data_IF_784628474184
#
_entry.id   IF_784628474184
#
_cell.length_a   1.000
_cell.length_b   1.000
_cell.length_c   1.000
_cell.angle_alpha   90.00
_cell.angle_beta   90.00
_cell.angle_gamma   90.00
#
_symmetry.space_group_name_H-M   'P 1'
#
loop_
_entity.id
_entity.type
_entity.pdbx_description
1 polymer ?
#
# COMPACT_ATOMS: atom_id res chain seq x y z
N UNK A 1 51.34 50.68 -5.93
CA UNK A 1 51.94 51.66 -5.75
C UNK A 1 51.57 52.79 -5.26
N UNK A 2 50.93 53.07 -3.63
CA UNK A 2 51.10 54.63 -2.86
C UNK A 2 49.96 55.02 -3.35
N UNK A 3 48.83 55.20 -2.69
CA UNK A 3 48.64 56.31 -1.46
C UNK A 3 48.41 57.38 -1.48
N UNK A 4 47.38 58.23 -1.09
CA UNK A 4 47.58 59.63 -1.22
C UNK A 4 46.22 60.93 -1.20
N UNK A 5 45.51 60.82 -0.03
CA UNK A 5 44.67 61.66 0.17
C UNK A 5 45.01 63.49 0.48
N UNK A 6 43.58 63.86 0.15
CA UNK A 6 43.68 65.16 1.25
C UNK A 6 42.07 65.66 0.39
N UNK A 7 41.53 65.93 0.77
CA UNK A 7 40.70 67.36 1.14
C UNK A 7 41.59 68.54 1.12
N UNK A 8 40.43 69.58 0.70
CA UNK A 8 39.27 69.95 1.57
C UNK A 8 38.37 71.34 0.15
N UNK A 9 37.01 71.37 0.81
CA UNK A 9 36.18 72.73 0.84
C UNK A 9 36.40 73.59 -0.17
N UNK A 10 34.95 73.90 -0.91
CA UNK A 10 33.21 73.97 -0.47
C UNK A 10 33.09 74.90 -1.33
N UNK A 11 31.50 74.52 -1.35
CA UNK A 11 30.51 75.55 -2.30
C UNK A 11 29.38 75.08 -2.48
N UNK A 12 28.44 75.29 -1.91
CA UNK A 12 27.18 75.09 -2.24
C UNK A 12 26.49 75.65 -3.24
N UNK A 13 25.41 74.53 -4.12
CA UNK A 13 24.09 74.50 -4.74
C UNK A 13 23.45 73.57 -4.51
N UNK A 14 22.60 73.70 -3.63
CA UNK A 14 20.51 73.76 -3.95
C UNK A 14 20.34 73.29 -4.78
N UNK A 15 20.09 71.76 -4.02
CA UNK A 15 18.38 70.89 -4.57
C UNK A 15 18.15 69.52 -3.94
N UNK A 16 16.88 69.67 -3.24
CA UNK A 16 16.32 68.50 -2.37
C UNK A 16 14.65 69.36 -1.69
N UNK A 17 13.80 69.40 -2.04
CA UNK A 17 13.24 67.75 -1.94
C UNK A 17 11.84 67.70 -2.93
N UNK A 18 11.52 66.75 -4.22
CA UNK A 18 10.57 66.44 -4.88
C UNK A 18 10.58 64.99 -5.19
N UNK A 19 9.78 64.05 -4.58
CA UNK A 19 9.80 62.80 -4.85
C UNK A 19 8.87 62.58 -3.72
N UNK A 20 7.53 62.44 -3.73
CA UNK A 20 6.58 61.23 -3.33
C UNK A 20 5.46 61.54 -3.85
N UNK A 21 4.62 60.37 -3.49
CA UNK A 21 3.61 59.99 -4.82
C UNK A 21 4.18 59.43 -6.15
N UNK A 22 4.36 58.03 -5.96
CA UNK A 22 4.20 56.86 -6.97
C UNK A 22 4.80 55.24 -6.47
N UNK A 23 4.88 55.23 -5.51
CA UNK A 23 5.06 53.76 -5.28
C UNK A 23 3.99 52.73 -4.23
N UNK A 24 3.18 52.89 -4.13
CA UNK A 24 1.86 52.20 -3.29
C UNK A 24 1.18 51.58 -3.80
N UNK A 25 1.17 51.00 -5.15
CA UNK A 25 0.12 49.75 -6.07
C UNK A 25 0.58 48.36 -6.86
N UNK A 26 2.10 48.37 -6.44
CA UNK A 26 2.03 46.90 -7.04
C UNK A 26 3.12 45.59 -5.81
N UNK A 27 2.19 45.65 -4.98
CA UNK A 27 2.90 44.39 -4.15
C UNK A 27 1.35 43.85 -3.24
N UNK A 28 0.22 43.71 -3.91
CA UNK A 28 -0.59 42.66 -3.33
C UNK A 28 -1.11 41.49 -4.74
N UNK A 29 -0.21 41.05 -4.64
CA UNK A 29 -0.18 39.69 -5.81
C UNK A 29 1.02 38.74 -5.20
N UNK A 30 0.23 37.49 -4.83
CA UNK A 30 1.27 36.57 -4.56
C UNK A 30 1.87 36.72 -3.21
N UNK A 31 0.98 36.57 -1.82
CA UNK A 31 1.09 35.70 -0.85
C UNK A 31 -0.03 35.07 -0.63
N UNK A 32 -0.59 34.03 -1.59
CA UNK A 32 -1.32 32.87 -1.55
C UNK A 32 -0.27 32.00 -0.32
N UNK A 33 -0.41 31.84 0.69
CA UNK A 33 0.26 30.79 0.97
C UNK A 33 0.03 29.21 0.56
N UNK A 34 0.56 28.35 0.09
CA UNK A 34 -0.36 27.00 -0.49
C UNK A 34 -0.31 26.59 1.17
N UNK A 35 -1.57 26.55 2.04
CA UNK A 35 -1.89 25.82 2.90
C UNK A 35 -1.32 24.41 2.37
N UNK A 36 0.20 23.78 3.04
CA UNK A 36 0.33 22.65 2.65
C UNK A 36 -0.59 21.49 3.53
N UNK A 37 -1.13 20.57 2.30
CA UNK A 37 -2.12 19.48 3.40
C UNK A 37 -1.50 18.89 4.22
N UNK A 38 -1.63 18.75 5.16
CA UNK A 38 -1.20 18.25 6.43
C UNK A 38 -1.89 16.83 7.02
N UNK A 39 -0.67 15.93 6.73
CA UNK A 39 -1.49 14.76 7.72
C UNK A 39 -1.74 14.96 8.84
N UNK A 40 -2.73 14.60 9.66
CA UNK A 40 -3.79 15.18 10.60
C UNK A 40 -4.50 13.70 11.55
N UNK A 41 -4.25 13.27 12.50
CA UNK A 41 -4.87 12.59 13.52
C UNK A 41 -6.44 12.63 13.10
N UNK A 42 -7.39 12.10 13.07
CA UNK A 42 -8.32 12.37 13.09
C UNK A 42 -9.25 12.31 14.36
N UNK A 43 -9.86 13.38 14.95
CA UNK A 43 -10.18 13.89 16.31
C UNK A 43 -10.89 13.16 17.25
N UNK A 44 -11.36 13.64 18.08
CA UNK A 44 -12.04 12.72 18.98
C UNK A 44 -13.99 13.57 18.59
N UNK A 45 -14.19 14.34 17.74
CA UNK A 45 -15.40 15.39 17.35
C UNK A 45 -15.69 14.30 16.56
N UNK A 46 -14.87 13.99 15.03
CA UNK A 46 -15.05 13.22 13.87
C UNK A 46 -15.63 11.45 14.68
N UNK A 47 -14.89 11.38 15.62
CA UNK A 47 -15.42 9.87 15.76
C UNK A 47 -16.49 9.47 16.57
N UNK A 48 -16.88 10.96 17.64
CA UNK A 48 -17.83 10.52 18.41
C UNK A 48 -19.19 9.83 18.29
N UNK A 49 -19.57 9.59 16.88
CA UNK A 49 -20.65 9.54 16.40
C UNK A 49 -20.78 7.77 16.25
N UNK A 50 -19.05 7.43 15.59
CA UNK A 50 -18.85 5.79 15.59
C UNK A 50 -19.08 5.29 17.19
N UNK A 51 -18.23 5.95 18.29
CA UNK A 51 -18.18 5.55 19.53
C UNK A 51 -19.64 5.47 19.76
N UNK A 52 -20.24 6.33 20.02
CA UNK A 52 -22.11 6.35 20.33
C UNK A 52 -22.55 5.19 19.83
N UNK A 53 -22.33 4.82 18.64
CA UNK A 53 -23.14 3.82 17.81
C UNK A 53 -23.01 2.51 17.83
N UNK A 54 -21.67 1.97 18.09
CA UNK A 54 -21.20 0.87 18.15
C UNK A 54 -21.35 0.40 19.30
N UNK A 55 -21.75 -1.35 19.32
CA UNK A 55 -22.10 -1.84 20.07
C UNK A 55 -20.58 -1.91 21.29
N UNK A 56 -20.94 -2.06 22.51
CA UNK A 56 -19.87 -2.07 23.36
C UNK A 56 -18.57 -3.12 23.03
N UNK A 57 -19.18 -4.01 22.96
CA UNK A 57 -18.01 -5.10 22.90
C UNK A 57 -16.91 -5.22 21.48
N UNK A 58 -17.21 -3.84 20.24
CA UNK A 58 -16.62 -3.87 19.05
C UNK A 58 -15.94 -2.73 19.88
N UNK A 59 -16.22 -2.51 20.91
CA UNK A 59 -15.07 -0.59 21.34
C UNK A 59 -13.94 -0.91 22.15
N UNK A 60 -12.53 -0.26 22.16
CA UNK A 60 -11.48 -0.29 22.65
C UNK A 60 -11.96 -0.70 23.97
N UNK A 61 -11.46 -1.30 25.07
CA UNK A 61 -11.22 -1.35 26.55
C UNK A 61 -11.43 0.17 27.17
N UNK A 62 -10.75 0.73 26.90
CA UNK A 62 -10.36 1.93 27.55
C UNK A 62 -11.59 2.88 27.10
N UNK A 63 -11.82 2.80 25.77
CA UNK A 63 -13.47 3.93 25.12
C UNK A 63 -14.16 3.42 26.58
N UNK A 64 -14.97 2.16 26.37
CA UNK A 64 -16.25 1.60 26.87
C UNK A 64 -16.00 2.35 28.79
N UNK A 65 -15.03 2.16 29.33
CA UNK A 65 -14.90 2.55 30.77
C UNK A 65 -14.89 3.73 31.09
N UNK A 66 -14.76 4.92 29.56
CA UNK A 66 -14.60 5.97 30.10
C UNK A 66 -15.87 6.97 29.73
N UNK A 67 -16.31 8.16 30.19
CA UNK A 67 -17.52 8.89 30.34
C UNK A 67 -16.65 9.86 28.80
N UNK A 68 -18.41 10.27 28.28
CA UNK A 68 -17.73 11.55 26.50
C UNK A 68 -16.12 12.32 27.38
N UNK A 69 -16.86 12.79 28.10
CA UNK A 69 -15.60 13.89 28.57
C UNK A 69 -14.26 13.47 28.68
N UNK A 70 -13.97 12.08 29.40
CA UNK A 70 -13.05 11.23 29.76
C UNK A 70 -12.56 10.85 28.45
N UNK A 71 -13.26 10.22 27.16
CA UNK A 71 -12.93 9.76 26.09
C UNK A 71 -12.43 11.01 25.26
N UNK A 72 -12.99 12.24 25.58
CA UNK A 72 -12.38 13.14 24.17
C UNK A 72 -10.89 13.88 25.27
N UNK A 73 -10.77 13.94 26.23
CA UNK A 73 -9.10 14.10 26.84
C UNK A 73 -8.26 12.96 26.56
N UNK A 74 -8.89 11.69 27.05
CA UNK A 74 -8.08 10.81 26.71
C UNK A 74 -7.37 10.36 24.64
N UNK A 75 -8.70 10.55 24.08
CA UNK A 75 -8.17 10.41 22.32
C UNK A 75 -7.28 10.84 21.50
N UNK A 76 -6.56 11.98 21.85
CA UNK A 76 -5.18 12.22 21.30
C UNK A 76 -4.43 11.61 21.42
N UNK A 77 -4.01 10.99 23.10
CA UNK A 77 -3.03 10.00 23.41
C UNK A 77 -3.54 8.45 22.75
N UNK A 78 -4.75 7.89 22.98
CA UNK A 78 -5.16 7.00 22.29
C UNK A 78 -4.75 6.46 21.20
N UNK A 79 -5.13 7.82 20.38
CA UNK A 79 -4.75 7.55 19.07
C UNK A 79 -3.32 7.44 18.09
N UNK A 80 -2.42 8.28 19.21
CA UNK A 80 -0.98 8.16 19.14
C UNK A 80 -0.57 6.83 19.31
N UNK A 81 -1.22 6.41 20.35
CA UNK A 81 -0.56 4.65 20.91
C UNK A 81 -0.89 3.68 19.93
N UNK A 82 -1.94 4.07 19.66
CA UNK A 82 -2.86 2.93 18.89
C UNK A 82 -2.38 3.08 17.07
N UNK A 83 -1.53 4.16 16.47
CA UNK A 83 -0.43 4.29 15.25
C UNK A 83 0.36 3.82 15.16
N UNK A 84 1.24 3.88 16.95
CA UNK A 84 2.54 3.66 17.00
C UNK A 84 2.31 1.73 16.78
N UNK A 85 1.04 0.95 17.51
CA UNK A 85 1.03 -0.12 17.52
C UNK A 85 1.03 -0.65 16.36
N UNK A 86 -0.13 -0.19 15.11
CA UNK A 86 -0.37 -0.44 14.22
C UNK A 86 0.62 -0.15 13.63
N UNK A 87 1.65 0.58 13.38
CA UNK A 87 3.26 0.57 12.90
C UNK A 87 3.71 -0.57 13.15
N UNK A 88 3.74 -0.77 14.45
CA UNK A 88 4.66 -1.72 14.52
C UNK A 88 4.42 -3.29 14.35
N UNK A 89 3.28 -3.18 13.68
CA UNK A 89 2.79 -5.01 13.17
C UNK A 89 3.55 -4.69 11.90
N UNK A 90 4.55 -3.84 11.16
CA UNK A 90 5.06 -4.18 10.10
C UNK A 90 5.85 -4.88 10.14
N UNK A 91 7.18 -4.78 11.76
CA UNK A 91 8.22 -5.82 11.89
C UNK A 91 7.77 -6.70 11.45
N UNK A 92 6.41 -7.36 12.14
CA UNK A 92 6.05 -9.02 11.72
C UNK A 92 5.89 -9.13 9.88
N UNK A 93 4.66 -8.10 9.52
CA UNK A 93 5.48 -8.33 7.99
C UNK A 93 6.46 -8.49 7.52
N UNK A 94 7.94 -7.93 8.04
CA UNK A 94 8.54 -8.00 7.49
C UNK A 94 9.40 -9.30 7.52
N UNK A 95 9.11 -10.23 8.61
CA UNK A 95 9.28 -11.26 9.18
C UNK A 95 9.08 -12.45 8.21
N UNK A 96 7.54 -12.31 7.91
CA UNK A 96 6.24 -13.03 7.25
C UNK A 96 7.09 -12.99 5.71
N UNK A 97 7.77 -11.92 5.10
CA UNK A 97 8.17 -11.55 3.76
C UNK A 97 9.38 -12.11 3.61
N UNK A 98 10.39 -11.92 5.06
CA UNK A 98 11.61 -12.80 5.17
C UNK A 98 11.42 -14.37 5.28
N UNK A 99 10.24 -14.81 5.25
CA UNK A 99 9.77 -16.23 5.67
C UNK A 99 9.47 -16.82 4.09
N UNK A 100 8.89 -15.74 3.16
CA UNK A 100 8.32 -15.97 1.96
C UNK A 100 9.57 -16.14 1.33
N UNK A 101 10.63 -15.75 1.02
CA UNK A 101 11.61 -15.37 0.48
C UNK A 101 12.80 -16.61 0.96
N UNK A 102 12.66 -17.18 2.25
CA UNK A 102 13.55 -18.48 2.31
C UNK A 102 12.36 -19.32 2.14
N UNK A 103 11.55 -20.20 1.83
CA UNK A 103 10.61 -21.09 1.28
C UNK A 103 10.39 -21.04 -0.29
N UNK A 104 9.84 -19.81 -0.55
CA UNK A 104 9.73 -19.50 -2.38
C UNK A 104 10.87 -18.96 -2.99
N UNK A 105 11.73 -18.29 -2.60
CA UNK A 105 12.64 -17.77 -3.68
C UNK A 105 13.66 -18.91 -4.08
N UNK A 106 14.43 -18.12 -5.40
CA UNK A 106 15.23 -18.87 -6.04
C UNK A 106 16.55 -18.07 -6.84
N UNK A 107 16.39 -17.00 -6.78
CA UNK A 107 17.49 -16.68 -6.79
C UNK A 107 18.88 -16.59 -6.22
N UNK A 108 18.51 -16.87 -5.07
CA UNK A 108 19.86 -17.02 -3.98
C UNK A 108 19.99 -19.15 -3.02
N UNK A 109 19.10 -19.57 -3.76
CA UNK A 109 19.33 -21.21 -3.70
C UNK A 109 19.20 -21.93 -4.68
N UNK A 110 19.91 -23.02 -4.90
CA UNK A 110 19.07 -24.50 -5.94
C UNK A 110 18.35 -25.29 -5.14
N UNK A 111 18.04 -25.08 -3.81
CA UNK A 111 17.00 -26.36 -3.34
C UNK A 111 15.88 -26.26 -3.70
N UNK A 112 15.05 -27.04 -4.21
CA UNK A 112 13.66 -26.60 -4.56
C UNK A 112 12.56 -26.20 -3.78
N UNK A 113 11.86 -25.51 -4.09
CA UNK A 113 10.72 -24.30 -3.27
C UNK A 113 9.83 -25.31 -2.15
N UNK A 114 9.50 -24.84 -1.03
CA UNK A 114 8.77 -24.96 -0.04
C UNK A 114 7.34 -24.49 -0.45
N UNK A 115 6.45 -25.43 -1.08
CA UNK A 115 5.28 -24.72 -1.54
C UNK A 115 4.23 -24.64 -0.77
N UNK A 116 4.30 -26.03 0.35
CA UNK A 116 3.38 -26.21 1.30
C UNK A 116 4.18 -26.13 3.15
N UNK A 117 3.75 -25.45 3.67
CA UNK A 117 4.06 -25.32 5.06
C UNK A 117 3.28 -26.71 5.96
N UNK A 118 2.44 -27.17 5.38
CA UNK A 118 1.80 -28.42 5.69
C UNK A 118 3.11 -29.92 5.30
N UNK A 119 3.67 -29.25 4.32
CA UNK A 119 4.81 -30.79 4.06
C UNK A 119 5.96 -30.35 4.65
N UNK A 120 6.26 -29.77 5.77
CA UNK A 120 7.26 -29.42 6.48
C UNK A 120 7.55 -30.59 7.86
N UNK A 121 5.94 -30.34 8.28
CA UNK A 121 5.44 -31.26 9.31
C UNK A 121 5.45 -32.88 9.25
N UNK A 122 5.54 -33.17 8.02
CA UNK A 122 5.39 -34.72 7.01
C UNK A 122 6.52 -35.77 6.84
N UNK A 123 7.77 -34.96 6.97
CA UNK A 123 8.97 -35.16 6.25
C UNK A 123 10.10 -34.84 6.87
N UNK A 124 11.40 -35.13 7.24
CA UNK A 124 12.58 -35.01 7.74
C UNK A 124 13.16 -34.45 6.31
N UNK A 125 12.76 -34.60 5.31
CA UNK A 125 13.44 -34.10 3.89
C UNK A 125 12.95 -32.85 4.05
N UNK A 126 11.43 -32.19 4.07
CA UNK A 126 11.29 -31.28 3.93
C UNK A 126 12.06 -30.23 5.17
N UNK A 127 12.02 -30.27 6.36
CA UNK A 127 12.96 -29.76 6.90
C UNK A 127 14.27 -29.70 7.26
N UNK A 128 14.95 -30.64 6.48
CA UNK A 128 16.49 -30.62 5.62
C UNK A 128 16.32 -29.75 4.53
N UNK A 129 15.55 -29.27 3.87
CA UNK A 129 15.57 -28.62 2.21
C UNK A 129 15.18 -27.22 2.98
N UNK A 130 14.24 -26.55 3.81
CA UNK A 130 14.23 -25.98 4.48
C UNK A 130 15.55 -25.40 5.35
N UNK A 131 16.30 -26.05 6.14
CA UNK A 131 17.84 -26.51 6.58
C UNK A 131 18.69 -25.74 5.61
N UNK A 132 18.85 -26.64 4.51
CA UNK A 132 19.70 -26.42 3.48
C UNK A 132 19.26 -24.52 2.58
N UNK A 133 18.19 -24.14 2.76
CA UNK A 133 17.98 -22.99 2.01
C UNK A 133 18.44 -21.80 2.82
N UNK A 134 18.29 -22.34 4.36
CA UNK A 134 18.82 -21.58 5.25
C UNK A 134 20.03 -20.96 5.22
N UNK A 135 21.09 -21.82 5.04
CA UNK A 135 22.06 -21.94 4.73
C UNK A 135 22.56 -21.33 3.23
N UNK A 136 22.43 -21.23 2.20
CA UNK A 136 22.31 -20.68 1.28
C UNK A 136 21.76 -19.33 1.57
N UNK A 137 20.94 -19.02 1.79
CA UNK A 137 20.26 -17.33 2.45
C UNK A 137 21.03 -16.70 2.90
N UNK A 138 21.09 -17.32 4.33
CA UNK A 138 22.18 -16.69 5.24
C UNK A 138 24.12 -16.41 4.63
N UNK A 139 24.33 -17.04 3.62
CA UNK A 139 25.55 -17.10 3.11
C UNK A 139 24.99 -15.58 1.61
N UNK A 140 24.19 -15.79 1.13
CA UNK A 140 23.83 -14.82 0.13
C UNK A 140 23.77 -13.55 1.09
N UNK A 141 23.18 -13.24 2.06
CA UNK A 141 22.88 -12.00 2.95
C UNK A 141 24.41 -11.96 3.53
N UNK A 142 25.37 -12.60 3.62
CA UNK A 142 27.00 -12.20 4.53
C UNK A 142 27.65 -11.57 2.64
N UNK A 143 27.02 -12.13 1.32
CA UNK A 143 27.64 -11.60 0.29
C UNK A 143 27.35 -9.86 0.70
N UNK A 144 28.38 -8.82 -0.03
CA UNK A 144 27.45 -7.48 -0.34
C UNK A 144 26.90 -7.66 -1.67
N UNK A 145 25.67 -7.72 -1.45
CA UNK A 145 24.99 -7.21 -2.80
C UNK A 145 24.40 -6.00 -3.14
N UNK A 146 24.27 -5.75 -3.95
CA UNK A 146 22.95 -4.13 -4.25
C UNK A 146 21.79 -4.97 -4.91
N UNK A 147 21.20 -5.41 -4.76
CA UNK A 147 20.06 -6.33 -4.88
C UNK A 147 19.26 -5.44 -3.47
N UNK A 148 17.92 -5.17 -4.03
CA UNK A 148 16.94 -4.55 -2.78
C UNK A 148 16.40 -5.24 -1.74
N UNK A 149 15.95 -6.58 -2.65
CA UNK A 149 15.32 -7.68 -1.61
C UNK A 149 16.63 -8.13 -0.78
N UNK A 150 17.86 -8.42 -0.96
CA UNK A 150 18.81 -8.62 0.13
C UNK A 150 19.43 -7.41 0.89
N UNK A 151 19.14 -6.14 0.48
CA UNK A 151 19.28 -5.39 1.04
C UNK A 151 18.32 -5.40 2.15
N UNK A 152 16.40 -5.26 1.98
CA UNK A 152 15.83 -5.31 3.00
C UNK A 152 16.24 -6.54 3.90
N UNK A 153 16.16 -7.99 3.40
CA UNK A 153 16.34 -9.36 3.99
C UNK A 153 17.59 -9.10 5.28
N UNK A 154 18.72 -8.34 4.96
CA UNK A 154 20.00 -7.94 5.80
C UNK A 154 18.89 -6.88 7.04
N UNK A 155 18.45 -6.27 6.65
CA UNK A 155 17.70 -4.99 7.32
C UNK A 155 16.87 -5.66 8.15
N UNK A 156 16.07 -6.45 7.70
CA UNK A 156 15.35 -7.17 8.97
C UNK A 156 16.02 -8.21 9.67
N UNK A 157 17.18 -8.68 9.52
CA UNK A 157 17.82 -9.53 10.58
C UNK A 157 18.80 -8.59 11.58
N UNK A 158 19.25 -7.14 10.72
CA UNK A 158 20.18 -6.37 11.89
C UNK A 158 19.15 -5.65 12.83
N UNK A 159 17.81 -5.70 12.27
CA UNK A 159 16.95 -5.41 13.22
C UNK A 159 16.70 -6.03 14.46
N UNK A 160 16.83 -7.09 14.43
CA UNK A 160 16.63 -8.14 15.82
C UNK A 160 18.50 -8.44 16.55
N UNK A 161 19.06 -7.34 15.70
CA UNK A 161 20.40 -7.41 16.53
C UNK A 161 21.07 -8.41 15.97
N UNK A 162 20.84 -8.84 15.03
CA UNK A 162 21.78 -9.82 14.23
C UNK A 162 22.84 -9.13 12.84
N UNK A 163 24.37 -9.20 13.59
CA UNK A 163 25.66 -9.19 12.44
C UNK A 163 25.60 -10.74 11.03
N UNK A 164 25.08 -10.51 10.47
CA UNK A 164 25.24 -11.55 9.67
C UNK A 164 26.65 -11.86 8.40
N UNK A 165 27.69 -10.89 8.65
CA UNK A 165 28.70 -10.97 8.95
C UNK A 165 29.60 -11.12 9.21
N UNK A 166 29.49 -11.77 10.26
CA UNK A 166 29.88 -12.34 11.21
C UNK A 166 29.76 -14.01 11.68
N UNK A 167 30.81 -14.48 11.52
CA UNK A 167 30.31 -16.09 12.26
C UNK A 167 29.30 -16.47 13.21
N UNK A 168 29.56 -15.47 14.14
CA UNK A 168 28.24 -15.73 15.15
C UNK A 168 26.94 -15.19 14.68
N UNK A 169 26.79 -13.89 14.14
CA UNK A 169 25.43 -13.54 13.36
C UNK A 169 25.33 -14.16 12.12
N UNK A 170 26.20 -15.12 11.31
CA UNK A 170 25.48 -16.04 10.50
C UNK A 170 24.89 -17.06 11.66
N UNK A 171 24.53 -18.01 12.43
CA UNK A 171 24.29 -18.91 13.41
C UNK A 171 22.80 -18.53 13.53
N UNK A 172 23.53 -17.09 14.44
CA UNK A 172 22.02 -16.59 14.95
C UNK A 172 21.12 -16.48 14.01
N UNK A 173 21.55 -15.37 12.55
CA UNK A 173 20.10 -15.61 11.65
C UNK A 173 19.78 -16.72 11.19
N UNK A 174 20.43 -17.88 11.49
CA UNK A 174 20.04 -19.20 10.88
C UNK A 174 18.40 -19.84 11.79
N UNK A 175 19.08 -19.33 13.62
CA UNK A 175 18.12 -19.87 14.33
C UNK A 175 17.09 -18.40 14.15
N UNK A 176 17.55 -17.68 13.94
CA UNK A 176 15.85 -16.64 13.91
C UNK A 176 15.16 -16.82 12.62
N UNK A 177 15.51 -17.36 11.79
CA UNK A 177 14.87 -18.02 10.38
C UNK A 177 13.73 -19.12 10.82
N UNK A 178 14.48 -20.14 11.68
CA UNK A 178 13.58 -21.05 11.92
C UNK A 178 12.58 -20.95 13.11
N UNK A 179 13.02 -19.65 13.80
CA UNK A 179 12.05 -19.37 14.82
C UNK A 179 10.73 -18.70 14.20
N UNK A 180 11.38 -17.86 12.89
CA UNK A 180 9.99 -17.50 12.15
C UNK A 180 9.32 -18.43 11.86
N UNK A 181 9.87 -19.11 10.67
CA UNK A 181 9.14 -20.72 10.63
C UNK A 181 8.36 -21.44 11.66
N UNK A 182 8.49 -21.31 12.74
CA UNK A 182 7.66 -22.17 14.07
C UNK A 182 6.98 -21.12 14.14
N UNK A 183 7.10 -19.83 14.18
CA UNK A 183 5.84 -18.96 14.14
C UNK A 183 4.76 -19.00 13.49
N UNK A 184 5.37 -18.73 12.30
CA UNK A 184 4.23 -18.87 11.14
C UNK A 184 3.23 -19.86 11.29
N UNK A 185 4.38 -21.51 11.39
CA UNK A 185 3.35 -22.07 11.17
C UNK A 185 2.68 -22.87 12.33
N UNK A 186 2.71 -22.35 13.45
CA UNK A 186 1.37 -22.27 15.00
C UNK A 186 0.35 -21.08 14.10
N UNK A 187 0.60 -19.99 13.50
CA UNK A 187 -0.29 -19.22 13.38
C UNK A 187 -0.87 -19.57 11.62
N UNK A 188 -0.52 -20.60 11.23
CA UNK A 188 -1.27 -21.20 10.25
C UNK A 188 -2.00 -21.77 10.38
N UNK A 189 -1.95 -22.89 11.60
CA UNK A 189 -3.06 -23.52 12.16
C UNK A 189 -3.67 -22.98 12.96
N UNK A 190 -3.88 -21.62 13.64
CA UNK A 190 -4.73 -21.23 14.23
C UNK A 190 -5.35 -20.54 13.12
N UNK A 191 -4.93 -19.78 12.10
CA UNK A 191 -6.07 -19.30 10.99
C UNK A 191 -6.93 -20.59 10.55
N UNK A 192 -6.51 -21.81 9.80
CA UNK A 192 -7.32 -22.84 9.23
C UNK A 192 -8.23 -23.36 10.63
N UNK A 193 -8.20 -23.64 11.97
CA UNK A 193 -8.88 -23.63 13.01
C UNK A 193 -10.17 -22.36 12.76
N UNK A 194 -9.82 -21.13 12.34
CA UNK A 194 -10.78 -20.01 12.44
C UNK A 194 -11.57 -20.39 11.18
N UNK A 195 -11.20 -20.59 9.80
CA UNK A 195 -11.39 -20.82 8.51
C UNK A 195 -12.31 -21.83 8.69
N UNK A 196 -11.99 -22.63 9.44
CA UNK A 196 -12.76 -24.09 9.66
C UNK A 196 -14.07 -24.17 10.61
N UNK A 197 -13.97 -23.29 11.42
CA UNK A 197 -15.14 -22.95 12.53
C UNK A 197 -15.75 -22.24 11.82
N UNK A 198 -15.81 -20.95 10.74
CA UNK A 198 -16.16 -20.25 10.48
C UNK A 198 -17.30 -21.00 8.73
N UNK A 199 -16.42 -22.14 8.34
CA UNK A 199 -17.82 -22.74 7.74
C UNK A 199 -18.70 -23.63 7.96
N UNK A 200 -18.13 -23.90 8.99
CA UNK A 200 -19.30 -24.25 9.69
C UNK A 200 -20.54 -23.36 10.44
N UNK A 201 -20.88 -22.34 10.52
CA UNK A 201 -21.69 -21.34 10.98
C UNK A 201 -23.01 -21.33 9.72
N UNK A 202 -24.37 -21.33 10.60
CA UNK A 202 -25.34 -21.31 9.71
C UNK A 202 -25.83 -19.64 9.53
N UNK A 203 -25.09 -18.76 10.20
CA UNK A 203 -25.76 -17.74 10.02
C UNK A 203 -24.96 -16.91 8.54
N UNK A 204 -24.91 -16.59 8.02
CA UNK A 204 -24.09 -15.92 6.81
C UNK A 204 -23.74 -14.42 7.08
N UNK A 205 -24.61 -14.01 8.17
CA UNK A 205 -24.19 -12.17 8.36
C UNK A 205 -22.82 -12.57 9.25
N UNK A 206 -22.99 -13.75 10.62
CA UNK A 206 -21.84 -13.75 11.27
C UNK A 206 -20.65 -14.12 10.35
N UNK A 207 -20.39 -14.70 9.12
CA UNK A 207 -19.74 -15.13 8.20
C UNK A 207 -18.92 -14.13 7.66
N UNK A 208 -19.91 -13.25 7.44
CA UNK A 208 -19.51 -11.91 6.75
C UNK A 208 -18.76 -11.00 7.52
N UNK A 209 -19.03 -10.94 8.82
CA UNK A 209 -18.37 -10.27 9.61
C UNK A 209 -16.92 -10.69 10.45
N UNK A 210 -16.92 -12.27 10.21
CA UNK A 210 -15.93 -12.86 10.73
C UNK A 210 -14.70 -12.65 9.55
N UNK A 211 -15.08 -12.83 8.55
CA UNK A 211 -14.82 -12.55 7.04
C UNK A 211 -13.50 -11.48 6.78
N UNK A 212 -14.73 -10.21 7.26
CA UNK A 212 -14.01 -9.40 7.10
C UNK A 212 -13.34 -8.74 7.97
N UNK A 213 -12.90 -9.26 9.37
CA UNK A 213 -11.69 -8.74 10.19
C UNK A 213 -10.59 -9.97 10.40
N UNK A 214 -10.59 -11.18 9.34
CA UNK A 214 -10.09 -12.34 9.83
C UNK A 214 -8.40 -12.39 10.33
N UNK A 215 -7.98 -10.77 9.52
CA UNK A 215 -6.45 -10.51 9.23
C UNK A 215 -6.14 -9.58 10.89
N UNK A 216 -7.10 -9.23 11.29
CA UNK A 216 -7.05 -7.88 12.54
C UNK A 216 -5.65 -9.00 13.25
N UNK A 217 -5.32 -9.78 13.66
CA UNK A 217 -4.14 -9.87 14.44
C UNK A 217 -3.07 -10.57 13.83
N UNK A 218 -3.13 -9.83 12.22
CA UNK A 218 -1.97 -10.89 11.31
C UNK A 218 -0.33 -9.07 11.12
N UNK A 219 0.56 -9.69 10.83
CA UNK A 219 1.41 -8.16 10.08
C UNK A 219 0.50 -8.21 8.95
N UNK A 220 0.78 -6.34 9.09
CA UNK A 220 0.27 -5.92 7.68
C UNK A 220 1.44 -6.17 6.79
N UNK A 221 0.64 -6.95 5.59
CA UNK A 221 1.39 -7.57 4.36
C UNK A 221 1.75 -6.70 3.27
N UNK A 222 2.73 -6.26 2.84
CA UNK A 222 3.27 -4.92 1.72
C UNK A 222 2.62 -6.02 0.34
N UNK A 223 2.11 -7.01 0.57
CA UNK A 223 2.16 -7.87 -0.89
C UNK A 223 1.52 -7.39 -2.06
N UNK A 224 1.53 -7.10 -3.28
CA UNK A 224 0.76 -7.11 -4.25
C UNK A 224 0.87 -7.88 -5.14
N UNK A 225 -0.24 -8.11 -6.26
CA UNK A 225 -0.30 -9.16 -7.12
C UNK A 225 -1.09 -8.49 -8.80
N UNK A 226 -1.34 -8.77 -9.28
CA UNK A 226 -2.06 -8.25 -10.41
C UNK A 226 -3.57 -8.81 -10.78
N UNK A 227 -3.91 -10.03 -9.84
CA UNK A 227 -5.03 -10.35 -9.57
C UNK A 227 -6.31 -9.65 -8.69
N UNK A 228 -5.75 -8.51 -7.64
CA UNK A 228 -6.86 -7.68 -7.25
C UNK A 228 -6.95 -5.89 -8.19
N UNK A 229 -6.11 -6.33 -9.33
CA UNK A 229 -6.19 -5.04 -9.95
C UNK A 229 -6.95 -5.77 -11.08
N UNK A 230 -7.48 -7.37 -11.49
CA UNK A 230 -8.25 -7.11 -12.69
C UNK A 230 -9.71 -7.30 -11.75
N UNK A 231 -9.84 -7.15 -10.79
CA UNK A 231 -10.99 -6.85 -10.06
C UNK A 231 -11.14 -5.95 -9.82
N UNK A 232 -10.30 -5.07 -9.80
CA UNK A 232 -11.00 -3.23 -9.89
C UNK A 232 -11.04 -3.05 -11.16
N UNK A 233 -10.44 -3.65 -12.25
CA UNK A 233 -11.23 -3.05 -13.88
C UNK A 233 -12.24 -3.26 -14.10
N UNK A 234 -12.79 -4.78 -13.89
CA UNK A 234 -14.15 -5.27 -14.07
C UNK A 234 -15.35 -4.50 -12.93
N UNK A 235 -14.71 -4.29 -11.58
CA UNK A 235 -15.47 -3.09 -10.89
C UNK A 235 -15.86 -2.01 -11.72
N UNK A 236 -14.80 -1.18 -12.14
CA UNK A 236 -14.46 0.06 -12.74
C UNK A 236 -15.15 0.27 -14.07
N UNK A 237 -15.50 -1.10 -15.19
CA UNK A 237 -15.66 -1.14 -16.15
C UNK A 237 -17.55 -1.73 -16.04
N UNK A 238 -17.98 -1.86 -15.17
CA UNK A 238 -19.57 -2.33 -14.58
C UNK A 238 -20.10 -0.43 -14.11
N UNK A 239 -19.18 -0.13 -13.23
CA UNK A 239 -19.71 1.23 -12.72
C UNK A 239 -20.01 2.14 -14.13
N UNK A 240 -18.69 2.06 -15.10
CA UNK A 240 -18.69 3.01 -16.66
C UNK A 240 -20.14 2.32 -17.17
N UNK A 241 -20.63 0.92 -17.16
CA UNK A 241 -21.48 0.26 -17.69
C UNK A 241 -23.19 0.90 -17.00
N UNK A 242 -22.80 1.00 -16.09
CA UNK A 242 -24.43 1.72 -15.38
C UNK A 242 -24.35 3.24 -15.14
N UNK A 243 -23.37 3.76 -15.62
CA UNK A 243 -23.44 5.20 -15.75
C UNK A 243 -22.92 6.10 -14.39
N UNK A 244 -22.73 5.11 -13.57
CA UNK A 244 -22.06 5.66 -12.17
C UNK A 244 -20.69 6.61 -12.40
N UNK A 245 -19.65 5.77 -13.22
CA UNK A 245 -19.19 6.69 -13.67
C UNK A 245 -18.51 7.29 -15.08
N UNK A 246 -18.75 8.44 -15.81
CA UNK A 246 -18.56 9.06 -16.85
C UNK A 246 -17.40 9.19 -17.64
N UNK A 247 -17.29 9.01 -19.08
CA UNK A 247 -15.87 9.19 -19.16
C UNK A 247 -15.20 10.96 -19.02
N UNK A 248 -14.25 10.29 -18.57
CA UNK A 248 -12.62 11.47 -18.17
C UNK A 248 -13.36 11.95 -16.70
N UNK A 249 -14.29 11.26 -16.03
CA UNK A 249 -14.98 11.99 -15.00
C UNK A 249 -13.92 11.51 -13.67
N UNK A 250 -12.93 10.64 -14.05
CA UNK A 250 -11.96 10.22 -12.42
C UNK A 250 -10.50 11.29 -13.08
N UNK A 251 -10.01 12.14 -12.04
CA UNK A 251 -8.89 12.78 -12.43
C UNK A 251 -8.23 13.06 -10.62
N UNK A 252 -8.73 12.44 -9.60
CA UNK A 252 -7.75 12.08 -8.69
C UNK A 252 -8.20 11.08 -8.03
N UNK A 253 -7.38 10.15 -7.81
CA UNK A 253 -7.39 8.70 -7.08
C UNK A 253 -6.18 8.69 -6.33
N UNK A 254 -7.21 7.76 -4.81
CA UNK A 254 -6.15 7.69 -3.56
C UNK A 254 -6.08 6.31 -3.71
N UNK A 255 -4.71 5.73 -3.42
CA UNK A 255 -4.73 4.18 -3.48
C UNK A 255 -3.88 3.91 -1.91
N UNK A 256 -4.65 3.39 -1.25
CA UNK A 256 -4.16 3.01 -0.04
C UNK A 256 -3.78 1.65 0.00
N UNK A 257 -2.91 1.49 0.49
CA UNK A 257 -1.93 0.21 0.38
C UNK A 257 -1.44 -0.55 -1.45
N UNK A 258 -0.54 0.26 -2.01
CA UNK A 258 -0.36 0.28 -2.68
C UNK A 258 0.59 -0.80 -3.11
N UNK A 259 1.20 -1.55 -2.34
CA UNK A 259 2.11 -2.67 -1.90
C UNK A 259 3.02 -2.37 -2.69
N UNK A 260 3.92 -3.77 -2.66
CA UNK A 260 5.73 -3.88 -2.49
C UNK A 260 5.42 -5.28 -2.99
N UNK A 261 6.06 -6.20 -3.67
CA UNK A 261 6.33 -7.04 -4.15
C UNK A 261 7.61 -7.95 -3.83
N UNK A 262 8.33 -8.16 -2.68
CA UNK A 262 9.11 -8.74 -2.90
C UNK A 262 9.44 -9.70 -3.17
N UNK A 263 8.91 -10.72 -2.79
CA UNK A 263 8.88 -11.81 -3.36
C UNK A 263 7.82 -12.45 -4.03
N UNK A 264 6.95 -13.12 -5.22
CA UNK A 264 5.79 -13.62 -5.77
C UNK A 264 5.33 -14.70 -4.58
N UNK A 265 4.29 -13.98 -3.35
CA UNK A 265 3.28 -15.01 -2.90
C UNK A 265 3.17 -16.31 -2.88
N UNK A 266 2.36 -16.12 -4.40
CA UNK A 266 1.53 -17.15 -5.08
C UNK A 266 2.64 -18.13 -5.56
N UNK A 267 3.76 -17.75 -5.89
CA UNK A 267 4.78 -19.03 -6.86
C UNK A 267 6.27 -18.66 -6.43
N UNK A 268 6.45 -17.34 -5.98
CA UNK A 268 7.80 -17.31 -5.28
C UNK A 268 8.93 -16.77 -6.21
N UNK A 269 8.47 -16.23 -6.90
CA UNK A 269 9.32 -15.83 -8.06
C UNK A 269 9.69 -14.56 -7.38
N UNK A 270 11.42 -14.73 -7.71
CA UNK A 270 12.18 -13.48 -7.00
C UNK A 270 13.25 -13.42 -8.07
N UNK A 271 13.28 -13.37 -9.44
CA UNK A 271 14.11 -13.30 -10.30
C UNK A 271 14.01 -12.03 -10.97
N UNK A 272 12.98 -10.94 -10.64
CA UNK A 272 12.94 -9.63 -10.96
C UNK A 272 13.01 -8.77 -9.70
N UNK A 273 13.34 -7.34 -9.71
CA UNK A 273 13.53 -6.28 -8.91
C UNK A 273 12.20 -6.40 -8.45
N UNK A 274 12.58 -6.01 -7.22
CA UNK A 274 11.41 -5.81 -6.03
C UNK A 274 10.61 -4.59 -6.51
N UNK A 275 8.99 -4.86 -7.06
CA UNK A 275 8.23 -3.64 -7.24
C UNK A 275 6.80 -3.54 -6.85
N UNK A 276 6.07 -2.83 -7.21
CA UNK A 276 4.81 -1.96 -7.10
C UNK A 276 3.70 -2.44 -8.40
N UNK A 277 2.61 -2.87 -8.34
CA UNK A 277 2.27 -2.85 -9.56
C UNK A 277 0.52 -2.41 -9.59
N UNK A 278 -0.13 -2.65 -8.42
CA UNK A 278 -1.47 -1.86 -8.33
C UNK A 278 -1.81 0.19 -8.72
N UNK A 279 -0.92 0.81 -8.27
CA UNK A 279 -1.00 1.82 -8.59
C UNK A 279 -0.84 1.86 -10.35
N UNK A 280 -0.03 1.54 -11.05
CA UNK A 280 0.01 1.57 -12.23
C UNK A 280 -0.75 1.22 -13.37
N UNK A 281 -1.25 -0.40 -12.48
CA UNK A 281 -2.73 -1.18 -12.96
C UNK A 281 -3.66 -0.18 -13.20
N UNK A 282 -4.20 0.42 -11.62
CA UNK A 282 -5.24 1.07 -11.60
C UNK A 282 -5.24 2.28 -12.96
N UNK A 283 -4.15 3.10 -13.04
CA UNK A 283 -4.09 4.14 -13.91
C UNK A 283 -4.19 3.32 -15.28
N UNK A 284 -3.57 2.37 -15.71
CA UNK A 284 -4.13 1.75 -16.81
C UNK A 284 -5.24 1.32 -17.23
N UNK A 285 -6.23 0.77 -16.62
CA UNK A 285 -7.53 0.23 -16.61
C UNK A 285 -8.34 1.89 -16.46
N UNK A 286 -8.42 2.85 -15.69
CA UNK A 286 -8.63 3.84 -15.94
C UNK A 286 -8.65 4.90 -17.41
N UNK A 287 -7.77 4.46 -17.88
CA UNK A 287 -7.04 5.19 -19.12
C UNK A 287 -8.01 4.31 -20.36
N UNK A 288 -7.74 2.73 -20.01
CA UNK A 288 -8.46 2.06 -21.28
C UNK A 288 -9.85 2.18 -21.28
N UNK A 289 -10.12 2.34 -19.96
CA UNK A 289 -11.93 2.14 -19.70
C UNK A 289 -12.32 3.70 -20.16
N UNK A 290 -11.55 4.58 -20.49
CA UNK A 290 -11.64 6.10 -20.95
C UNK A 290 -12.13 6.90 -19.70
N UNK A 291 -12.24 6.70 -18.40
CA UNK A 291 -12.58 6.95 -17.43
C UNK A 291 -11.68 8.56 -16.92
N UNK A 292 -10.64 8.21 -16.97
CA UNK A 292 -9.81 9.47 -17.15
C UNK A 292 -8.75 9.45 -18.40
N UNK A 293 -7.88 10.81 -18.51
CA UNK A 293 -6.64 10.72 -19.31
C UNK A 293 -5.70 10.69 -18.54
N UNK A 294 -4.59 10.04 -18.87
CA UNK A 294 -3.24 10.22 -18.33
C UNK A 294 -2.53 11.33 -18.04
N UNK A 295 -2.82 12.55 -18.36
CA UNK A 295 -2.24 13.50 -18.46
C UNK A 295 -2.54 14.16 -17.41
N UNK A 296 -4.25 14.51 -16.93
CA UNK A 296 -4.71 14.86 -16.06
C UNK A 296 -4.45 14.50 -14.64
N UNK A 297 -4.78 13.12 -14.83
CA UNK A 297 -4.52 11.90 -14.09
C UNK A 297 -3.68 12.29 -12.56
N UNK A 298 -3.68 12.33 -11.37
CA UNK A 298 -3.28 12.21 -10.11
C UNK A 298 -3.47 11.11 -9.28
N UNK A 299 -2.95 10.33 -9.18
CA UNK A 299 -3.03 9.72 -7.89
C UNK A 299 -1.62 9.58 -6.84
N UNK A 300 -2.57 9.47 -5.57
CA UNK A 300 -1.91 9.53 -4.36
C UNK A 300 -1.78 8.18 -3.69
N UNK A 301 -0.94 7.58 -3.88
CA UNK A 301 -1.10 6.62 -2.46
C UNK A 301 -0.38 6.55 -0.95
N UNK A 302 -1.29 5.95 -0.19
CA UNK A 302 -0.59 5.92 1.32
C UNK A 302 -1.14 4.74 1.68
N UNK A 303 0.65 4.43 2.58
CA UNK A 303 1.15 3.27 3.58
C UNK A 303 1.57 3.73 4.62
N UNK A 304 1.50 2.85 5.90
CA UNK A 304 1.81 2.72 6.92
C UNK A 304 3.62 2.58 6.93
N UNK A 305 3.93 1.88 5.74
CA UNK A 305 5.55 0.82 5.76
C UNK A 305 6.04 2.25 4.77
N UNK A 306 7.36 2.83 5.76
CA UNK A 306 8.24 3.57 5.16
C UNK A 306 9.32 2.98 3.76
N UNK A 307 9.11 1.38 4.18
CA UNK A 307 9.84 1.20 2.54
C UNK A 307 8.99 0.90 1.14
N UNK A 308 7.88 0.76 1.23
CA UNK A 308 6.81 0.88 0.00
C UNK A 308 6.78 2.56 -0.21
N UNK A 309 6.86 3.35 0.68
CA UNK A 309 6.38 4.42 0.47
C UNK A 309 7.92 5.14 -0.28
N UNK A 310 8.66 4.71 -0.04
CA UNK A 310 10.50 4.90 0.09
C UNK A 310 10.82 4.43 -1.46
N UNK A 311 9.82 3.02 -2.01
CA UNK A 311 10.38 2.18 -2.91
C UNK A 311 9.55 3.32 -4.06
N UNK A 312 8.36 3.96 -4.10
CA UNK A 312 7.71 4.82 -4.77
C UNK A 312 8.30 5.99 -5.18
N UNK A 313 8.84 6.83 -4.30
CA UNK A 313 9.61 8.09 -3.95
C UNK A 313 10.88 7.72 -5.09
N UNK A 314 11.76 6.30 -4.51
CA UNK A 314 13.37 6.22 -5.67
C UNK A 314 12.31 6.14 -6.81
N UNK A 315 11.35 5.16 -7.13
CA UNK A 315 10.75 5.62 -8.53
C UNK A 315 10.32 6.90 -9.49
N UNK A 316 9.68 7.39 -8.57
CA UNK A 316 9.90 8.80 -9.25
C UNK A 316 11.00 9.87 -9.10
N UNK A 317 11.84 9.09 -8.39
CA UNK A 317 13.41 10.64 -8.75
C UNK A 317 13.70 10.03 -9.57
N UNK A 318 13.91 8.74 -10.10
CA UNK A 318 14.64 8.33 -11.46
C UNK A 318 13.38 8.10 -12.49
N UNK A 319 12.48 8.59 -12.61
CA UNK A 319 11.25 8.97 -13.40
C UNK A 319 11.64 10.33 -13.71
N UNK A 320 11.89 11.09 -12.86
CA UNK A 320 12.28 12.68 -13.16
C UNK A 320 13.81 12.78 -13.97
N UNK A 321 14.35 11.93 -14.05
CA UNK A 321 15.76 11.50 -14.63
C UNK A 321 15.09 11.42 -16.16
N UNK A 322 14.06 11.07 -16.43
CA UNK A 322 13.56 10.33 -17.73
C UNK A 322 13.62 9.14 -17.63
N UNK A 323 13.92 7.84 -16.29
CA UNK A 323 13.45 6.20 -15.81
C UNK A 323 12.16 5.89 -16.25
N UNK A 324 11.79 4.96 -17.01
CA UNK A 324 10.78 4.77 -16.96
C UNK A 324 10.99 3.68 -15.47
N UNK A 325 9.49 2.83 -15.25
CA UNK A 325 9.43 1.72 -14.19
C UNK A 325 9.24 0.82 -14.92
N UNK A 326 9.84 -0.34 -14.89
CA UNK A 326 9.79 -2.02 -15.22
C UNK A 326 9.06 -2.68 -14.34
N UNK A 327 7.90 -3.52 -14.88
CA UNK A 327 7.26 -4.13 -14.32
C UNK A 327 7.06 -5.65 -14.55
N UNK A 328 7.44 -6.78 -13.68
CA UNK A 328 7.36 -8.25 -14.58
C UNK A 328 6.10 -8.63 -13.96
N UNK A 329 5.23 -9.54 -14.91
CA UNK A 329 4.11 -9.90 -14.80
C UNK A 329 4.03 -11.50 -14.68
N UNK A 330 4.31 -12.46 -13.86
CA UNK A 330 4.52 -13.69 -13.97
C UNK A 330 3.24 -13.82 -13.67
N UNK A 331 3.02 -14.67 -14.30
CA UNK A 331 1.49 -15.67 -14.70
C UNK A 331 2.16 -17.79 -14.86
N UNK A 332 1.47 -18.04 -13.79
CA UNK A 332 1.98 -19.74 -13.73
C UNK A 332 1.06 -20.11 -13.98
N UNK A 333 1.33 -21.33 -14.47
CA UNK A 333 0.21 -22.30 -15.44
C UNK A 333 -0.16 -23.11 -15.11
N UNK A 334 0.32 -23.40 -13.09
CA UNK A 334 -0.60 -24.64 -12.89
C UNK A 334 -2.07 -24.08 -12.09
N UNK A 335 -2.41 -22.66 -11.90
CA UNK A 335 -3.61 -22.16 -11.70
C UNK A 335 -4.55 -22.16 -13.56
N UNK A 336 -5.75 -22.75 -12.63
CA UNK A 336 -6.75 -22.44 -14.27
C UNK A 336 -7.26 -21.07 -14.81
N UNK A 337 -6.31 -20.00 -14.05
CA UNK A 337 -6.75 -18.87 -15.29
C UNK A 337 -8.21 -18.55 -15.91
N UNK A 338 -9.19 -18.21 -15.30
CA UNK A 338 -10.21 -17.65 -16.49
C UNK A 338 -9.94 -16.95 -17.87
N UNK A 339 -9.99 -16.91 -19.19
CA UNK A 339 -10.04 -16.51 -20.24
C UNK A 339 -9.66 -15.01 -20.09
N UNK A 340 -10.92 -14.22 -18.85
CA UNK A 340 -11.28 -12.85 -18.61
C UNK A 340 -9.44 -12.39 -17.77
N UNK A 341 -9.05 -13.51 -17.18
CA UNK A 341 -7.99 -12.26 -16.04
C UNK A 341 -6.88 -12.99 -17.46
N UNK A 342 -6.34 -14.00 -18.32
CA UNK A 342 -5.56 -13.79 -19.05
C UNK A 342 -5.67 -12.82 -20.02
N UNK A 343 -6.46 -12.59 -20.23
CA UNK A 343 -6.78 -11.24 -21.39
C UNK A 343 -6.48 -9.84 -20.77
N UNK A 344 -7.29 -10.08 -19.43
CA UNK A 344 -6.64 -8.23 -18.59
C UNK A 344 -4.87 -8.72 -18.37
N UNK A 345 -4.46 -10.07 -17.90
CA UNK A 345 -2.84 -9.82 -18.14
C UNK A 345 -2.34 -9.67 -19.22
N UNK A 346 -2.88 -10.34 -20.72
CA UNK A 346 -1.68 -9.58 -21.40
C UNK A 346 -2.26 -8.34 -22.32
N UNK A 347 -3.07 -7.53 -21.38
CA UNK A 347 -3.39 -6.56 -22.23
C UNK A 347 -2.92 -5.42 -21.14
N UNK A 348 -2.14 -5.50 -19.94
CA UNK A 348 -1.64 -4.90 -19.09
C UNK A 348 -0.65 -4.19 -19.59
N UNK A 349 -0.48 -2.13 -18.82
CA UNK A 349 0.33 -1.33 -19.48
C UNK A 349 0.12 -0.80 -21.06
N UNK A 350 -0.85 -1.08 -21.75
CA UNK A 350 -1.01 -0.85 -23.32
C UNK A 350 -1.56 0.35 -22.95
N UNK A 351 -2.17 1.33 -22.07
CA UNK A 351 -2.27 2.68 -22.24
C UNK A 351 -1.05 3.71 -21.58
N UNK A 352 -0.40 2.76 -21.15
CA UNK A 352 1.08 3.99 -19.81
C UNK A 352 2.16 3.28 -20.20
N UNK A 353 2.54 2.49 -21.13
CA UNK A 353 3.62 1.84 -21.17
C UNK A 353 3.92 1.00 -22.40
N UNK A 354 5.08 0.58 -22.87
CA UNK A 354 5.58 -0.14 -23.40
C UNK A 354 6.30 -1.55 -23.40
N UNK A 355 6.01 -2.72 -23.92
CA UNK A 355 6.53 -3.72 -23.97
C UNK A 355 8.11 -3.88 -23.50
N UNK A 356 8.42 -4.64 -22.71
CA UNK A 356 9.95 -4.69 -22.29
C UNK A 356 10.51 -5.74 -22.01
N UNK A 357 11.98 -6.36 -22.30
CA UNK A 357 12.48 -7.44 -22.01
C UNK A 357 12.33 -8.37 -21.02
N UNK A 358 11.64 -9.28 -20.97
CA UNK A 358 11.62 -9.53 -19.14
C UNK A 358 13.50 -10.52 -18.42
N UNK A 359 12.75 -10.05 -17.45
CA UNK A 359 14.14 -10.59 -16.61
C UNK A 359 14.16 -12.04 -17.20
N UNK A 360 15.49 -12.56 -17.11
CA UNK A 360 16.11 -13.86 -17.73
C UNK A 360 15.63 -14.72 -17.06
N UNK A 361 14.62 -15.95 -17.36
CA UNK A 361 14.17 -17.09 -16.60
C UNK A 361 14.97 -18.39 -15.75
N UNK A 362 14.93 -18.51 -14.45
CA UNK A 362 15.32 -19.63 -14.06
C UNK A 362 14.99 -20.90 -15.23
N UNK A 363 15.57 -21.70 -15.42
CA UNK A 363 15.45 -23.27 -16.47
C UNK A 363 14.45 -23.81 -15.72
N UNK A 364 13.96 -23.70 -14.34
CA UNK A 364 12.82 -24.55 -13.40
C UNK A 364 11.27 -23.59 -13.45
N UNK A 365 11.83 -22.67 -13.92
CA UNK A 365 10.57 -21.62 -13.19
C UNK A 365 9.33 -21.94 -13.86
N UNK A 366 9.22 -22.64 -15.26
CA UNK A 366 7.99 -22.90 -15.64
C UNK A 366 6.83 -21.92 -16.23
N UNK A 367 6.67 -20.72 -16.11
CA UNK A 367 6.40 -19.31 -15.80
C UNK A 367 6.12 -18.76 -16.70
N UNK A 368 5.16 -18.42 -17.81
CA UNK A 368 5.13 -16.96 -18.32
C UNK A 368 5.32 -15.79 -17.69
N UNK A 369 6.12 -14.67 -18.65
CA UNK A 369 5.88 -13.66 -17.89
C UNK A 369 6.48 -13.05 -18.67
N UNK A 370 5.50 -11.64 -18.83
CA UNK A 370 5.39 -10.29 -19.47
C UNK A 370 6.51 -9.51 -18.46
N UNK A 371 7.05 -8.75 -19.33
CA UNK A 371 7.25 -7.03 -18.78
C UNK A 371 6.85 -5.61 -19.50
N UNK A 372 7.15 -4.87 -18.82
CA UNK A 372 6.23 -3.07 -19.19
C UNK A 372 7.12 -1.91 -18.28
N UNK A 373 7.21 -1.34 -19.75
CA UNK A 373 8.23 0.22 -18.81
C UNK A 373 7.02 0.64 -19.29
N UNK A 374 6.64 1.13 -17.56
CA UNK A 374 5.69 2.36 -17.81
C UNK A 374 6.69 3.66 -17.83
N UNK A 375 5.91 4.51 -18.62
CA UNK A 375 6.57 5.89 -19.33
C UNK A 375 7.01 6.81 -17.75
N UNK A 376 7.88 7.73 -17.86
CA UNK A 376 7.87 8.38 -16.44
C UNK A 376 6.90 9.32 -16.32
N UNK A 377 6.32 9.87 -16.97
CA UNK A 377 5.48 10.42 -16.86
C UNK A 377 4.15 10.24 -15.72
N UNK A 378 4.29 8.90 -16.12
CA UNK A 378 2.77 8.21 -15.30
C UNK A 378 3.48 7.80 -13.89
N UNK A 379 5.01 7.29 -13.66
CA UNK A 379 5.35 7.22 -13.08
C UNK A 379 5.44 8.55 -11.79
N UNK A 380 5.55 9.67 -12.54
CA UNK A 380 5.46 11.33 -12.09
C UNK A 380 4.14 11.72 -11.02
N UNK A 381 3.06 11.08 -11.62
CA UNK A 381 1.40 11.31 -11.49
C UNK A 381 1.30 10.33 -10.35
N UNK A 382 2.03 9.65 -9.30
CA UNK A 382 1.97 8.77 -8.28
C UNK A 382 2.46 9.57 -7.39
N UNK A 383 1.84 10.01 -6.37
CA UNK A 383 2.59 10.87 -5.23
C UNK A 383 2.49 9.93 -4.15
N UNK A 384 3.69 9.09 -3.07
CA UNK A 384 3.31 8.58 -1.86
C UNK A 384 3.33 9.14 -0.75
N UNK A 385 2.28 9.10 -0.02
CA UNK A 385 2.36 9.95 1.49
C UNK A 385 2.60 8.57 2.56
N UNK A 386 3.35 8.68 3.47
CA UNK A 386 2.97 8.08 4.64
C UNK A 386 1.72 8.34 5.19
N UNK A 387 1.15 7.30 5.59
CA UNK A 387 -0.47 7.77 5.94
C UNK A 387 -0.65 6.36 7.06
N UNK A 388 -1.10 6.80 8.02
CA UNK A 388 -2.42 5.70 8.47
C UNK A 388 -3.59 5.72 8.37
N UNK A 389 -4.40 4.96 7.27
CA UNK A 389 -5.47 5.30 7.43
C UNK A 389 -6.82 5.52 8.06
N UNK A 390 -6.14 4.55 9.36
CA UNK A 390 -7.32 4.36 10.60
C UNK A 390 -7.33 5.39 11.23
N UNK A 391 -6.14 6.00 11.38
CA UNK A 391 -6.21 6.85 12.61
C UNK A 391 -5.73 8.90 11.72
N UNK A 392 -5.41 8.42 10.54
CA UNK A 392 -4.67 9.66 10.44
C UNK A 392 -5.45 10.03 8.56
N UNK A 393 -5.69 11.55 8.10
CA UNK A 393 -6.26 11.95 6.99
C UNK A 393 -5.57 12.90 6.47
N UNK A 394 -5.57 12.91 5.07
CA UNK A 394 -5.13 14.43 4.58
C UNK A 394 -6.07 15.81 4.99
N UNK A 395 -5.71 16.39 6.17
CA UNK A 395 -6.20 17.57 6.30
C UNK A 395 -6.68 18.84 5.38
N UNK A 396 -7.68 19.70 5.57
CA UNK A 396 -7.77 20.81 4.37
C UNK A 396 -7.76 20.88 2.73
N UNK A 397 -7.93 19.68 2.16
CA UNK A 397 -8.38 19.29 0.89
C UNK A 397 -9.44 20.38 0.52
N UNK A 398 -8.77 21.01 -0.48
CA UNK A 398 -10.09 22.21 -0.99
C UNK A 398 -10.57 21.17 -1.89
N UNK A 399 -12.47 21.48 -2.14
CA UNK A 399 -13.06 20.74 -2.95
C UNK A 399 -12.27 20.30 -4.23
N UNK A 400 -11.58 21.12 -5.11
CA UNK A 400 -11.23 20.35 -6.04
C UNK A 400 -9.60 19.71 -5.85
N UNK A 401 -9.48 19.15 -4.75
CA UNK A 401 -8.07 18.82 -4.22
C UNK A 401 -8.75 16.93 -3.47
N UNK A 402 -10.39 17.00 -3.68
CA UNK A 402 -10.30 16.39 -2.90
C UNK A 402 -10.93 14.83 -3.73
N UNK A 403 -11.04 13.49 -3.33
CA UNK A 403 -10.35 11.86 -4.39
C UNK A 403 -11.79 12.04 -5.15
N UNK A 404 -11.39 11.74 -6.08
CA UNK A 404 -13.12 11.26 -6.64
C UNK A 404 -13.18 9.50 -6.78
N UNK A 405 -12.24 8.87 -6.68
CA UNK A 405 -12.10 7.38 -6.46
C UNK A 405 -10.71 6.95 -5.28
N UNK A 406 -10.80 6.47 -4.39
CA UNK A 406 -10.58 5.77 -3.29
C UNK A 406 -10.30 4.06 -3.66
N UNK A 407 -9.53 3.63 -3.87
CA UNK A 407 -9.19 2.16 -3.80
C UNK A 407 -8.00 2.00 -2.46
N UNK A 408 -8.60 0.53 -2.33
CA UNK A 408 -8.40 -0.08 -0.44
C UNK A 408 -8.62 -1.67 -0.72
N UNK A 409 -7.81 -2.33 -1.29
CA UNK A 409 -7.90 -3.74 -1.79
C UNK A 409 -7.31 -4.61 -0.72
N UNK A 410 -7.32 -5.34 0.02
CA UNK A 410 -6.40 -6.15 1.18
C UNK A 410 -5.87 -5.28 1.90
N UNK A 411 -6.39 -4.32 2.65
CA UNK A 411 -5.96 -3.10 3.04
C UNK A 411 -7.27 -3.47 4.55
N UNK A 412 -8.61 -3.73 4.14
CA UNK A 412 -9.16 -2.80 5.46
C UNK A 412 -9.47 -4.44 6.06
N UNK A 413 -9.19 -6.15 5.80
CA UNK A 413 -9.33 -7.07 6.93
C UNK A 413 -8.71 -7.51 7.57
N UNK A 414 -7.17 -6.04 7.75
CA UNK A 414 -6.15 -6.06 8.77
C UNK A 414 -6.77 -5.61 10.29
N UNK A 415 -7.72 -5.32 10.09
CA UNK A 415 -8.43 -3.54 10.94
C UNK A 415 -10.01 -4.33 11.64
N UNK A 416 -10.26 -4.55 12.74
CA UNK A 416 -11.53 -4.55 13.05
C UNK A 416 -12.14 -3.66 12.62
N UNK A 417 -14.04 -4.14 13.65
CA UNK A 417 -14.70 -3.38 12.90
C UNK A 417 -15.11 -1.69 13.30
N UNK A 418 -13.94 -1.57 14.83
CA UNK A 418 -13.83 0.11 15.14
C UNK A 418 -12.93 0.61 14.45
N UNK A 419 -12.09 0.01 14.23
CA UNK A 419 -10.77 0.59 12.62
C UNK A 419 -11.28 0.57 11.13
N UNK A 420 -11.90 -0.33 10.70
CA UNK A 420 -12.61 0.07 10.38
C UNK A 420 -13.51 1.30 9.91
N UNK A 421 -14.12 1.11 10.96
CA UNK A 421 -14.87 2.49 10.75
C UNK A 421 -14.27 3.75 10.65
N UNK A 422 -13.71 4.00 11.56
CA UNK A 422 -12.62 4.98 11.78
C UNK A 422 -11.92 5.15 10.11
N UNK A 423 -11.16 4.26 9.60
CA UNK A 423 -10.60 3.91 7.93
C UNK A 423 -11.65 4.88 7.41
N UNK A 424 -12.77 3.80 7.13
CA UNK A 424 -14.49 4.42 6.50
C UNK A 424 -14.47 6.25 6.83
N UNK A 425 -14.54 6.97 7.80
CA UNK A 425 -14.59 8.32 8.25
C UNK A 425 -13.53 8.84 7.70
N UNK A 426 -12.10 8.54 7.50
CA UNK A 426 -11.07 9.46 6.84
C UNK A 426 -11.21 9.16 5.75
N UNK A 427 -11.57 8.31 4.84
CA UNK A 427 -12.21 8.25 3.39
C UNK A 427 -12.86 9.10 3.02
N UNK A 428 -14.40 8.94 3.64
CA UNK A 428 -15.41 9.79 3.47
C UNK A 428 -14.63 11.34 3.39
N UNK A 429 -14.06 11.61 4.30
CA UNK A 429 -13.91 12.96 4.50
C UNK A 429 -12.60 13.54 3.36
N UNK A 430 -11.51 12.68 2.81
CA UNK A 430 -11.26 12.82 1.56
C UNK A 430 -11.72 12.74 0.27
N UNK A 431 -12.89 12.07 0.22
CA UNK A 431 -13.79 11.86 -1.07
C UNK A 431 -14.37 13.56 -1.33
N UNK A 432 -14.74 13.42 -2.53
CA UNK A 432 -16.12 14.43 -3.09
C UNK A 432 -16.89 13.87 -2.36
N UNK A 433 -18.21 14.75 -2.81
CA UNK A 433 -19.28 13.91 -2.61
C UNK A 433 -19.53 13.48 -4.39
N UNK A 434 -20.19 12.22 -4.32
CA UNK A 434 -20.89 11.56 -5.32
C UNK A 434 -19.06 10.28 -5.48
N UNK A 435 -17.78 11.13 -4.86
CA UNK A 435 -16.75 10.37 -4.73
C UNK A 435 -17.09 8.39 -4.77
N UNK A 436 -16.84 7.66 -5.08
CA UNK A 436 -16.28 6.22 -4.40
C UNK A 436 -14.93 5.42 -3.93
N UNK A 437 -15.71 4.83 -2.98
CA UNK A 437 -14.27 3.92 -2.57
C UNK A 437 -14.22 2.52 -3.54
N UNK A 438 -13.57 2.07 -3.75
CA UNK A 438 -13.27 0.04 -3.61
C UNK A 438 -12.58 -0.46 -2.93
N UNK A 439 -12.91 -1.79 -2.55
CA UNK A 439 -12.73 -2.23 -1.32
C UNK A 439 -12.88 -3.74 -1.60
N UNK A 440 -12.30 -4.75 -1.67
CA UNK A 440 -12.92 -6.38 -1.34
C UNK A 440 -12.99 -6.55 0.36
N UNK A 441 -13.08 -5.31 1.07
CA UNK A 441 -12.96 -5.74 2.72
C UNK A 441 -14.49 -5.05 2.62
N UNK A 442 -16.03 -6.28 3.27
CA UNK A 442 -17.30 -5.71 3.95
C UNK A 442 -16.56 -4.88 4.83
N UNK A 443 -17.27 -3.14 4.92
CA UNK A 443 -17.28 -2.78 6.10
C UNK A 443 -18.47 -1.89 6.36
N UNK A 444 -18.79 -1.97 7.52
CA UNK A 444 -20.64 -1.56 8.24
C UNK A 444 -20.78 -0.06 7.38
N UNK A 445 -21.80 0.07 7.59
CA UNK A 445 -22.79 1.74 6.88
C UNK A 445 -22.91 1.38 8.49
N UNK A 446 -22.40 2.99 8.79
CA UNK A 446 -22.70 3.58 9.89
C UNK A 446 -24.19 4.81 9.68
N UNK A 447 -24.60 4.92 10.22
CA UNK A 447 -26.01 6.17 9.82
C UNK A 447 -25.47 7.48 9.95
N UNK A 448 -24.14 7.57 10.33
CA UNK A 448 -23.57 9.13 10.49
C UNK A 448 -22.48 8.68 9.66
N UNK A 449 -21.87 8.26 8.98
CA UNK A 449 -20.93 8.28 7.84
C UNK A 449 -21.47 8.81 7.14
N UNK A 450 -21.08 9.91 6.29
CA UNK A 450 -21.54 9.61 4.99
C UNK A 450 -21.11 8.81 3.71
N UNK A 451 -21.18 7.22 3.89
CA UNK A 451 -20.77 6.24 3.08
C UNK A 451 -21.90 5.80 2.71
N UNK A 452 -22.32 4.74 1.33
CA UNK A 452 -23.51 3.85 1.16
C UNK A 452 -22.69 3.05 0.05
N UNK A 453 -22.91 1.51 0.85
CA UNK A 453 -22.93 0.97 0.04
C UNK A 453 -23.45 0.57 -1.22
N UNK A 454 -22.85 1.17 -3.13
CA UNK A 454 -23.78 1.46 -4.01
C UNK A 454 -23.66 0.22 -4.73
N UNK A 455 -22.57 -0.87 -4.98
CA UNK A 455 -22.63 -1.55 -5.91
C UNK A 455 -21.52 -2.67 -5.37
N UNK A 456 -21.57 -4.03 -6.16
CA UNK A 456 -20.43 -4.45 -6.24
C UNK A 456 -20.23 -5.28 -6.82
N UNK A 457 -18.96 -5.90 -7.39
CA UNK A 457 -18.69 -6.98 -8.73
C UNK A 457 -18.12 -8.00 -8.22
N UNK A 458 -18.72 -9.60 -8.51
CA UNK A 458 -18.08 -10.76 -8.32
C UNK A 458 -16.93 -10.63 -9.31
N UNK A 459 -16.04 -11.62 -8.52
CA UNK A 459 -15.01 -11.49 -9.46
C UNK A 459 -14.51 -13.28 -9.63
N UNK A 460 -14.32 -14.21 -11.06
CA UNK A 460 -14.07 -15.21 -10.68
C UNK A 460 -12.55 -14.97 -11.56
N UNK A 461 -10.97 -15.46 -10.25
CA UNK A 461 -9.85 -15.67 -11.09
C UNK A 461 -9.77 -16.72 -11.70
N UNK A 462 -9.92 -18.19 -11.27
CA UNK A 462 -9.88 -19.47 -11.85
C UNK A 462 -11.13 -20.23 -12.21
N UNK A 463 -11.32 -21.37 -13.11
CA UNK A 463 -11.74 -21.56 -13.66
C UNK A 463 -12.43 -22.77 -12.95
N UNK A 464 -12.30 -23.23 -11.37
CA UNK A 464 -12.26 -23.31 -10.15
C UNK A 464 -13.20 -22.88 -9.41
N UNK A 465 -13.90 -22.05 -9.77
CA UNK A 465 -14.62 -20.51 -8.72
C UNK A 465 -13.68 -19.99 -8.00
N UNK A 466 -12.05 -19.85 -7.79
CA UNK A 466 -11.47 -19.31 -6.65
C UNK A 466 -11.93 -17.73 -6.92
N UNK A 467 -12.08 -16.55 -6.12
CA UNK A 467 -12.65 -15.42 -6.73
C UNK A 467 -12.82 -14.14 -5.37
N UNK A 468 -13.09 -13.13 -6.03
CA UNK A 468 -13.47 -11.94 -4.92
C UNK A 468 -14.62 -11.36 -5.30
N UNK A 469 -14.97 -10.15 -4.00
CA UNK A 469 -15.84 -9.54 -4.68
C UNK A 469 -15.50 -8.06 -4.40
N UNK A 470 -15.36 -7.03 -5.07
CA UNK A 470 -15.31 -5.82 -5.22
C UNK A 470 -16.49 -4.80 -4.57
N UNK A 471 -16.33 -4.33 -3.76
CA UNK A 471 -17.81 -3.28 -3.13
C UNK A 471 -17.11 -2.12 -3.60
N UNK A 472 -18.71 -1.20 -3.82
CA UNK A 472 -18.24 0.20 -3.97
C UNK A 472 -19.07 0.82 -3.25
N UNK A 473 -18.34 1.95 -2.16
CA UNK A 473 -18.87 3.06 -1.46
C UNK A 473 -18.99 4.01 -2.02
N UNK A 474 -20.10 4.56 -2.06
CA UNK A 474 -20.38 6.71 -2.70
C UNK A 474 -20.25 7.39 -1.10
N UNK A 475 -19.71 8.15 -1.13
CA UNK A 475 -19.64 9.35 -0.15
C UNK A 475 -21.03 9.92 -0.63
N UNK A 476 -22.01 9.97 0.10
CA UNK A 476 -23.46 11.06 0.28
C UNK A 476 -23.11 12.67 0.06
#
# INVERSE_FOLDING_TARGET
MAAGQRKKDGGRRATSVLLASCLLSSSCFLLVARAQTATTNISYEDVKAIVDVLRDDLLPAELRTNTTAGREALWPDWASRRDAAIRARLARADEDSLLNLLLLGTTFTRHPRVTELASLRAADAAARMAGGRADDLVGALAASSGDERMRFAREVIAGAGIAVETPTGRRQAREYLFAILARVTRETEEFARTVAAMSRLDDPVAKLALDATIYRDRGLSPDTSIVPSFGIERALSDLRTVGRLGPNSVRRVAIVGPGLDLVDKREGYDFYPVQTIQPFAVVDSLARLGLSSTNDLRVTTFDVSPRVNGHLEAARRRAAGGSGYLVHLPLGPQQPWTAELRSYWSRFGDSIGEEALPATLPPAAGVQVRALRVRPDTVQSIVPRALNIVLQRLSLLPPAERFDLVIATNVLIYYDVFEQSLALANIATMLRPGGLLLSNTLVAELPQLPMALVAHTDIVYTETGVGDRILCYERR
#
